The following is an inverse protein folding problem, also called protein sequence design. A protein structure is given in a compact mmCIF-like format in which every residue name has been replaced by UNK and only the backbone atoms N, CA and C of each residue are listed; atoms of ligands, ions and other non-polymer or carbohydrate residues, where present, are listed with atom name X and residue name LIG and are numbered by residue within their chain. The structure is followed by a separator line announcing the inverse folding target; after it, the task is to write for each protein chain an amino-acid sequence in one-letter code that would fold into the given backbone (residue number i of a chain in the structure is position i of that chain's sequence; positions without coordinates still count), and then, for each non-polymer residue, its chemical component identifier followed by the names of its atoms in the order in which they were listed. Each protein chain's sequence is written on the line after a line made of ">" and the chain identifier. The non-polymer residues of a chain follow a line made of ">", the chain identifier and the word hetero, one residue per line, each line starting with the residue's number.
data_IF_883714068088
#
_entry.id   IF_883714068088
#
_cell.length_a   1.000
_cell.length_b   1.000
_cell.length_c   1.000
_cell.angle_alpha   90.00
_cell.angle_beta   90.00
_cell.angle_gamma   90.00
#
_symmetry.space_group_name_H-M   'P 1'
#
loop_
_entity.id
_entity.type
_entity.pdbx_description
1 polymer ?
#
# COMPACT_ATOMS: atom_id res chain seq x y z
N UNK A 1 6.39 -18.34 -4.28
CA UNK A 1 7.72 -18.52 -5.23
C UNK A 1 9.18 -18.73 -5.01
N UNK A 2 9.56 -17.97 -3.77
CA UNK A 2 11.02 -18.41 -3.28
C UNK A 2 11.08 -19.64 -2.55
N UNK A 3 9.86 -20.12 -2.12
CA UNK A 3 10.16 -21.76 -1.61
C UNK A 3 10.52 -22.55 -2.62
N UNK A 4 10.20 -22.50 -4.17
CA UNK A 4 10.49 -23.36 -5.21
C UNK A 4 12.21 -23.11 -5.85
N UNK A 5 12.27 -21.80 -5.56
CA UNK A 5 13.61 -21.60 -6.35
C UNK A 5 14.93 -22.26 -4.73
N UNK A 6 14.26 -22.54 -3.43
CA UNK A 6 15.21 -22.79 -2.78
C UNK A 6 15.40 -24.41 -2.72
N UNK A 7 14.24 -24.93 -3.21
CA UNK A 7 14.40 -26.51 -3.23
C UNK A 7 14.84 -26.75 -4.60
N UNK A 8 14.72 -25.41 -5.47
CA UNK A 8 15.48 -26.14 -6.92
C UNK A 8 16.84 -26.00 -6.91
N UNK A 9 17.04 -25.24 -5.76
CA UNK A 9 18.73 -24.97 -5.68
C UNK A 9 19.65 -26.02 -4.92
N UNK A 10 18.69 -26.61 -3.90
CA UNK A 10 19.13 -27.86 -3.09
C UNK A 10 19.06 -29.30 -4.00
N UNK A 11 18.09 -29.44 -5.07
CA UNK A 11 18.06 -30.37 -5.85
C UNK A 11 19.49 -30.36 -6.75
N UNK A 12 19.82 -29.24 -7.43
CA UNK A 12 20.66 -29.29 -8.40
C UNK A 12 22.07 -29.25 -7.55
N UNK A 13 22.63 -28.93 -6.02
CA UNK A 13 23.74 -29.38 -5.19
C UNK A 13 23.41 -31.05 -5.24
N UNK A 14 21.91 -32.15 -4.95
CA UNK A 14 22.19 -33.19 -5.01
C UNK A 14 22.48 -33.70 -5.91
N UNK A 15 22.08 -33.44 -7.03
CA UNK A 15 22.06 -34.19 -8.67
C UNK A 15 23.83 -33.68 -9.45
N UNK A 16 24.71 -32.41 -8.43
CA UNK A 16 26.47 -32.03 -8.48
C UNK A 16 26.89 -33.19 -7.78
N UNK A 17 26.57 -33.44 -7.07
CA UNK A 17 27.25 -34.21 -5.87
C UNK A 17 27.38 -35.39 -6.47
N UNK A 18 25.83 -36.19 -7.28
CA UNK A 18 26.18 -37.43 -7.38
C UNK A 18 27.03 -37.22 -8.84
N UNK A 19 26.83 -36.20 -9.73
CA UNK A 19 28.08 -35.96 -10.80
C UNK A 19 28.88 -36.54 -10.83
N UNK A 20 29.90 -35.71 -9.20
CA UNK A 20 30.91 -35.77 -8.63
C UNK A 20 31.45 -37.71 -8.54
N UNK A 21 30.96 -38.00 -7.77
CA UNK A 21 30.69 -39.82 -7.51
C UNK A 21 30.49 -40.49 -9.27
N UNK A 22 30.00 -40.24 -10.39
CA UNK A 22 29.61 -40.96 -11.36
C UNK A 22 31.01 -40.34 -12.43
N UNK A 23 31.42 -39.47 -11.96
CA UNK A 23 32.24 -38.48 -13.32
C UNK A 23 33.68 -38.07 -12.50
N UNK A 24 34.60 -38.78 -11.88
CA UNK A 24 35.43 -38.64 -11.11
C UNK A 24 36.81 -37.59 -12.20
N UNK A 25 36.70 -38.18 -13.13
CA UNK A 25 37.36 -37.31 -14.05
C UNK A 25 37.14 -35.71 -14.96
N UNK A 26 35.86 -35.80 -14.30
CA UNK A 26 34.90 -34.45 -15.24
C UNK A 26 35.24 -33.29 -14.69
N UNK A 27 35.46 -32.16 -15.28
CA UNK A 27 35.57 -30.97 -14.66
C UNK A 27 34.07 -30.49 -14.09
N UNK A 28 33.92 -30.49 -13.04
CA UNK A 28 32.14 -30.09 -12.53
C UNK A 28 32.68 -28.86 -11.90
N UNK A 29 31.76 -28.06 -12.31
CA UNK A 29 31.42 -26.31 -12.05
C UNK A 29 30.97 -26.91 -10.82
N UNK A 30 30.78 -26.61 -9.23
CA UNK A 30 30.01 -26.08 -8.40
C UNK A 30 28.75 -25.68 -8.36
N UNK A 31 27.43 -25.93 -8.14
CA UNK A 31 26.35 -25.05 -8.17
C UNK A 31 26.81 -24.22 -6.61
N UNK A 32 26.22 -23.00 -7.04
CA UNK A 32 26.36 -22.14 -5.31
C UNK A 32 25.12 -22.53 -4.46
N UNK A 33 25.16 -22.56 -3.25
CA UNK A 33 24.53 -22.64 -2.19
C UNK A 33 23.09 -22.19 -2.79
N UNK A 34 23.74 -20.62 -3.14
CA UNK A 34 22.36 -19.83 -3.29
C UNK A 34 22.44 -19.35 -4.83
N UNK A 35 21.54 -19.10 -5.53
CA UNK A 35 21.56 -18.45 -6.91
C UNK A 35 20.14 -17.72 -6.83
N UNK A 36 19.86 -16.55 -7.39
CA UNK A 36 18.93 -15.98 -7.58
C UNK A 36 18.38 -15.79 -9.12
N UNK A 37 16.93 -15.75 -9.24
CA UNK A 37 16.35 -16.03 -10.37
C UNK A 37 16.75 -14.40 -11.41
N UNK A 38 16.73 -14.32 -12.53
CA UNK A 38 16.38 -12.95 -13.32
C UNK A 38 14.70 -12.62 -12.98
N UNK A 39 14.84 -11.68 -12.47
CA UNK A 39 13.04 -11.06 -12.90
C UNK A 39 13.07 -10.34 -13.72
N UNK A 40 13.38 -9.69 -14.42
CA UNK A 40 13.38 -9.32 -15.46
C UNK A 40 13.61 -9.64 -17.24
N UNK A 41 14.10 -11.07 -16.59
CA UNK A 41 13.84 -11.82 -18.44
C UNK A 41 12.85 -11.74 -19.17
N UNK A 42 13.17 -11.60 -20.39
CA UNK A 42 11.95 -11.10 -21.70
C UNK A 42 11.08 -12.54 -21.34
N UNK A 43 11.50 -13.78 -21.15
CA UNK A 43 10.53 -14.40 -20.94
C UNK A 43 9.82 -14.91 -19.28
N UNK A 44 10.36 -14.44 -18.26
CA UNK A 44 9.60 -14.40 -17.11
C UNK A 44 10.76 -14.98 -16.37
N UNK A 45 10.12 -14.37 -14.89
CA UNK A 45 10.85 -15.40 -13.89
C UNK A 45 10.76 -16.91 -14.01
N UNK A 46 12.17 -17.67 -14.37
CA UNK A 46 11.87 -18.99 -14.40
C UNK A 46 13.27 -19.77 -13.50
N UNK A 47 13.11 -20.79 -13.12
CA UNK A 47 14.09 -21.71 -12.69
C UNK A 47 15.42 -22.00 -13.79
N UNK A 48 15.93 -21.36 -14.60
CA UNK A 48 16.33 -21.56 -16.23
C UNK A 48 17.00 -20.16 -15.92
N UNK A 49 16.76 -19.29 -15.71
CA UNK A 49 17.64 -18.56 -15.71
C UNK A 49 17.90 -17.59 -14.43
N UNK A 50 19.26 -17.79 -14.63
CA UNK A 50 19.38 -16.85 -13.47
C UNK A 50 20.43 -15.33 -13.90
N UNK A 51 20.54 -14.77 -12.91
CA UNK A 51 21.04 -13.37 -12.57
C UNK A 51 22.72 -13.64 -13.48
N UNK A 52 23.16 -12.04 -13.78
CA UNK A 52 24.37 -11.88 -14.25
C UNK A 52 25.73 -12.56 -13.92
N UNK A 53 25.39 -12.47 -12.14
CA UNK A 53 26.97 -13.01 -11.94
C UNK A 53 26.62 -14.71 -11.95
N UNK A 54 26.28 -15.08 -11.97
CA UNK A 54 25.82 -16.56 -11.83
C UNK A 54 26.31 -17.06 -13.02
N UNK A 55 26.62 -16.19 -14.35
CA UNK A 55 27.08 -16.65 -15.77
C UNK A 55 28.67 -15.99 -15.23
N UNK A 56 28.59 -15.01 -14.76
CA UNK A 56 30.19 -14.70 -14.59
C UNK A 56 30.94 -15.65 -14.04
N UNK A 57 30.07 -16.30 -13.06
CA UNK A 57 30.34 -16.87 -11.93
C UNK A 57 31.11 -18.02 -13.03
N UNK A 58 30.42 -18.79 -13.59
CA UNK A 58 30.27 -19.96 -14.68
C UNK A 58 31.47 -19.61 -15.89
N UNK A 59 31.64 -18.35 -16.39
CA UNK A 59 32.58 -18.12 -17.72
C UNK A 59 33.57 -17.92 -16.55
N UNK A 60 34.22 -17.63 -15.49
CA UNK A 60 35.42 -17.69 -14.25
C UNK A 60 36.22 -19.17 -14.70
N UNK A 61 34.90 -19.90 -13.94
CA UNK A 61 35.53 -21.22 -14.19
C UNK A 61 36.01 -22.19 -14.57
N UNK A 62 35.16 -22.08 -16.29
CA UNK A 62 35.54 -22.42 -17.14
C UNK A 62 37.12 -22.04 -17.92
N UNK A 63 37.47 -20.51 -17.85
CA UNK A 63 38.67 -19.89 -17.93
C UNK A 63 39.64 -20.59 -16.80
N UNK A 64 38.90 -21.12 -15.84
CA UNK A 64 39.98 -21.56 -14.83
C UNK A 64 40.64 -23.22 -15.12
N UNK A 65 39.51 -23.89 -15.69
CA UNK A 65 39.63 -25.07 -16.48
C UNK A 65 40.85 -25.09 -17.50
N UNK A 66 40.62 -23.93 -18.41
CA UNK A 66 41.41 -23.98 -19.50
C UNK A 66 42.92 -23.36 -19.06
N UNK A 67 42.92 -22.69 -18.05
CA UNK A 67 44.27 -22.57 -17.84
C UNK A 67 45.15 -24.18 -18.03
N UNK A 68 44.40 -24.80 -17.55
CA UNK A 68 45.56 -26.18 -17.50
C UNK A 68 46.16 -26.55 -16.18
N UNK A 69 45.56 -25.85 -15.09
CA UNK A 69 46.46 -26.47 -14.01
C UNK A 69 46.32 -28.03 -13.09
N UNK A 70 46.91 -27.92 -12.33
CA UNK A 70 46.71 -29.49 -11.63
C UNK A 70 45.48 -29.07 -11.18
N UNK A 71 45.10 -30.44 -10.84
CA UNK A 71 43.41 -30.70 -10.68
C UNK A 71 43.13 -30.36 -8.81
N UNK A 72 43.70 -30.50 -8.47
CA UNK A 72 43.61 -29.59 -6.79
C UNK A 72 43.81 -28.22 -7.07
N UNK A 73 44.89 -27.76 -7.43
CA UNK A 73 44.67 -26.01 -7.24
C UNK A 73 43.58 -25.79 -7.71
N UNK A 74 42.98 -26.40 -9.53
CA UNK A 74 41.88 -26.22 -10.49
C UNK A 74 40.42 -25.60 -9.47
N UNK A 75 40.68 -27.34 -8.91
CA UNK A 75 39.13 -26.92 -7.89
C UNK A 75 39.11 -26.69 -6.74
N UNK A 76 40.32 -26.13 -6.13
CA UNK A 76 40.57 -24.95 -5.15
C UNK A 76 39.95 -23.95 -5.55
N UNK A 77 40.15 -23.48 -6.57
CA UNK A 77 40.13 -22.14 -7.34
C UNK A 77 38.76 -22.33 -7.51
N UNK A 78 38.22 -22.98 -8.42
CA UNK A 78 37.13 -22.77 -8.78
C UNK A 78 35.62 -22.67 -7.81
N UNK A 79 36.74 -23.66 -6.41
CA UNK A 79 35.63 -23.30 -5.37
C UNK A 79 35.49 -22.36 -4.56
N UNK A 80 36.76 -21.64 -4.44
CA UNK A 80 37.03 -19.81 -3.78
C UNK A 80 35.78 -19.17 -4.74
N UNK A 81 35.72 -19.35 -6.12
CA UNK A 81 34.84 -18.67 -7.15
C UNK A 81 33.43 -18.77 -6.47
N UNK A 82 32.65 -20.48 -6.43
CA UNK A 82 31.38 -20.37 -6.02
C UNK A 82 31.43 -20.22 -4.78
N UNK A 83 32.07 -20.21 -3.65
CA UNK A 83 32.43 -19.46 -2.58
C UNK A 83 31.67 -17.96 -2.91
N UNK A 84 32.75 -17.16 -3.55
CA UNK A 84 32.40 -15.82 -3.52
C UNK A 84 30.78 -15.51 -4.58
N UNK A 85 30.61 -16.36 -5.11
CA UNK A 85 29.53 -16.36 -5.81
C UNK A 85 27.84 -16.51 -5.05
N UNK A 86 28.37 -17.90 -3.79
CA UNK A 86 27.41 -17.98 -3.05
C UNK A 86 27.15 -16.57 -2.13
N UNK A 87 28.88 -15.91 -1.34
CA UNK A 87 28.58 -14.65 -0.37
C UNK A 87 27.84 -13.66 -0.95
N UNK A 88 28.36 -12.97 -2.59
CA UNK A 88 27.28 -11.90 -2.92
C UNK A 88 25.63 -12.30 -2.95
N UNK A 89 25.41 -13.75 -3.47
CA UNK A 89 24.38 -13.81 -3.36
C UNK A 89 23.39 -13.56 -2.50
N UNK A 90 24.15 -14.52 -0.84
CA UNK A 90 23.20 -13.87 0.60
C UNK A 90 23.51 -13.12 0.87
N UNK A 91 24.13 -12.09 0.68
CA UNK A 91 24.26 -10.19 0.69
C UNK A 91 22.89 -9.79 -0.11
N UNK A 92 22.76 -9.56 -1.38
CA UNK A 92 21.91 -9.46 -1.98
C UNK A 92 20.69 -9.98 -1.59
N UNK A 93 20.00 -10.99 -1.32
CA UNK A 93 19.32 -11.75 -0.72
C UNK A 93 18.68 -11.26 0.53
N UNK A 94 19.12 -11.00 1.56
CA UNK A 94 19.34 -10.43 2.89
C UNK A 94 18.70 -9.27 2.41
N UNK A 95 19.29 -8.35 1.71
CA UNK A 95 18.90 -6.90 1.33
C UNK A 95 17.34 -7.02 1.27
N UNK A 96 16.92 -7.72 -0.19
CA UNK A 96 16.20 -8.34 -0.79
C UNK A 96 14.78 -8.71 0.12
N UNK A 97 15.49 -9.61 1.21
CA UNK A 97 14.42 -9.59 2.11
C UNK A 97 13.92 -8.62 3.32
N UNK A 98 14.67 -8.12 3.93
CA UNK A 98 14.47 -6.75 4.25
C UNK A 98 13.63 -6.15 3.65
N UNK A 99 13.97 -5.03 2.19
CA UNK A 99 12.83 -4.41 1.64
C UNK A 99 11.51 -5.11 1.27
N UNK A 100 11.47 -6.87 1.03
CA UNK A 100 10.46 -7.13 1.29
C UNK A 100 9.50 -7.56 2.63
N UNK A 101 10.10 -7.24 3.76
CA UNK A 101 9.24 -7.17 4.83
C UNK A 101 9.06 -5.95 5.07
N UNK A 102 9.76 -4.39 4.88
CA UNK A 102 9.32 -3.08 4.98
C UNK A 102 8.17 -3.13 4.25
N UNK A 103 8.01 -3.41 3.03
CA UNK A 103 6.71 -3.15 2.03
C UNK A 103 5.27 -4.23 2.52
N UNK A 104 5.84 -5.12 2.92
CA UNK A 104 4.85 -5.59 3.78
C UNK A 104 4.24 -5.13 5.29
N UNK A 105 4.81 -4.57 5.94
CA UNK A 105 4.66 -4.13 6.93
C UNK A 105 4.12 -2.52 6.67
N UNK A 106 4.19 -1.67 5.48
CA UNK A 106 3.40 -0.90 4.75
C UNK A 106 2.16 -0.93 4.38
N UNK A 107 1.94 -2.31 3.96
CA UNK A 107 1.49 -2.56 3.15
C UNK A 107 0.27 -3.28 4.40
N UNK A 108 0.57 -3.73 5.33
CA UNK A 108 -0.24 -3.84 6.63
C UNK A 108 -0.96 -2.99 7.62
N UNK A 109 -0.09 -2.06 7.41
CA UNK A 109 -0.48 -0.73 8.30
C UNK A 109 -1.35 0.02 7.77
N UNK A 110 -1.50 -0.19 6.06
CA UNK A 110 -2.15 0.71 5.26
C UNK A 110 -3.86 -0.15 5.43
N UNK A 111 -4.12 -1.32 5.22
CA UNK A 111 -4.73 -2.44 5.36
C UNK A 111 -5.33 -1.85 7.11
N UNK A 112 -4.47 -1.98 7.87
CA UNK A 112 -5.47 -1.96 8.91
C UNK A 112 -5.88 -0.39 9.38
N UNK A 113 -5.09 -0.11 8.72
CA UNK A 113 -5.90 1.76 8.83
C UNK A 113 -7.39 1.74 8.02
N UNK A 114 -7.29 1.53 6.96
CA UNK A 114 -8.61 1.14 6.23
C UNK A 114 -9.91 0.46 7.13
N UNK A 115 -9.35 -1.04 7.74
CA UNK A 115 -10.14 -1.37 8.31
C UNK A 115 -10.81 -0.73 9.85
N UNK A 116 -9.71 -0.31 10.29
CA UNK A 116 -10.06 0.65 11.64
C UNK A 116 -11.28 1.79 10.88
N UNK A 117 -11.25 2.29 9.88
CA UNK A 117 -11.86 3.65 9.38
C UNK A 117 -13.21 2.47 8.57
N UNK A 118 -13.45 1.70 8.18
CA UNK A 118 -14.68 0.84 7.87
C UNK A 118 -15.06 0.89 9.21
N UNK A 119 -14.61 0.12 10.46
CA UNK A 119 -15.20 0.11 12.00
C UNK A 119 -16.08 1.17 12.29
N UNK A 120 -15.17 2.20 11.98
CA UNK A 120 -15.95 3.91 12.76
C UNK A 120 -17.10 4.11 11.99
N UNK A 121 -16.84 3.63 10.49
CA UNK A 121 -18.10 4.13 9.54
C UNK A 121 -19.49 3.54 10.05
N UNK A 122 -18.89 1.92 9.78
CA UNK A 122 -20.05 1.28 10.31
C UNK A 122 -20.34 1.21 11.47
N UNK A 123 -19.61 1.90 13.17
CA UNK A 123 -20.63 2.48 14.10
C UNK A 123 -21.08 3.84 14.30
N UNK A 124 -20.67 4.36 13.48
CA UNK A 124 -21.42 5.48 13.01
C UNK A 124 -23.07 5.51 12.30
N UNK A 125 -22.93 4.60 11.55
CA UNK A 125 -24.32 4.55 10.70
C UNK A 125 -25.03 3.44 11.88
N UNK A 126 -24.79 2.76 12.38
CA UNK A 126 -25.58 1.56 13.45
C UNK A 126 -25.85 2.40 14.33
N UNK A 127 -25.27 3.44 15.07
CA UNK A 127 -26.02 4.42 16.47
C UNK A 127 -26.53 5.56 15.57
N UNK A 128 -26.69 5.75 14.66
CA UNK A 128 -27.43 6.68 13.28
C UNK A 128 -29.07 5.88 13.00
N UNK A 129 -28.78 4.87 13.04
CA UNK A 129 -30.40 4.00 12.83
C UNK A 129 -30.77 3.36 13.73
N UNK A 130 -29.72 3.25 14.93
CA UNK A 130 -30.65 2.79 16.04
C UNK A 130 -31.17 3.93 17.05
N UNK A 131 -30.80 5.42 16.88
CA UNK A 131 -30.63 6.58 17.28
C UNK A 131 -32.01 7.05 17.14
N UNK A 132 -32.63 6.24 15.73
CA UNK A 132 -33.24 7.71 14.67
C UNK A 132 -33.30 8.72 14.50
N UNK A 133 -31.30 9.28 13.91
CA UNK A 133 -30.87 9.67 14.03
C UNK A 133 -31.45 10.61 12.78
N UNK A 134 -32.24 12.06 12.36
CA UNK A 134 -32.37 12.54 11.19
C UNK A 134 -31.50 13.74 11.02
N UNK A 135 -30.61 13.79 10.05
CA UNK A 135 -29.92 14.98 9.82
C UNK A 135 -31.43 16.49 9.11
N UNK A 136 -31.87 15.99 8.73
CA UNK A 136 -33.40 16.63 8.04
C UNK A 136 -33.74 17.19 9.10
N UNK A 137 -34.39 16.51 9.91
CA UNK A 137 -34.71 17.20 11.16
C UNK A 137 -34.03 17.99 12.39
N UNK A 138 -32.74 17.29 12.11
CA UNK A 138 -31.39 18.33 12.86
C UNK A 138 -31.30 19.68 12.32
N UNK A 139 -31.41 19.83 11.17
CA UNK A 139 -31.26 21.20 10.56
C UNK A 139 -32.54 21.99 10.89
N UNK A 140 -33.32 21.93 10.80
CA UNK A 140 -34.96 22.14 10.96
C UNK A 140 -34.80 23.01 12.38
N UNK A 141 -34.44 21.91 13.62
CA UNK A 141 -34.41 22.56 14.60
C UNK A 141 -33.41 23.38 14.93
N UNK A 142 -32.61 23.60 13.96
CA UNK A 142 -31.09 24.66 14.24
C UNK A 142 -31.82 25.74 13.07
N UNK A 143 -32.82 25.60 12.01
CA UNK A 143 -32.82 26.79 11.53
C UNK A 143 -31.77 26.49 10.29
N UNK A 144 -31.38 25.76 10.07
CA UNK A 144 -30.38 25.76 8.93
C UNK A 144 -30.91 25.37 7.31
N UNK A 145 -30.91 26.58 6.69
CA UNK A 145 -31.14 26.53 5.65
C UNK A 145 -30.30 26.24 4.35
N UNK A 146 -28.63 26.26 4.76
CA UNK A 146 -27.66 26.44 4.27
C UNK A 146 -26.66 25.95 4.57
N UNK A 147 -26.25 24.92 3.70
CA UNK A 147 -24.77 23.82 4.98
C UNK A 147 -23.66 23.73 4.11
N UNK A 148 -22.36 23.89 4.44
CA UNK A 148 -21.30 23.45 3.93
C UNK A 148 -21.18 22.01 4.76
N UNK A 149 -20.29 20.90 4.06
CA UNK A 149 -19.73 19.76 4.44
C UNK A 149 -18.39 19.54 4.39
N UNK A 150 -18.21 19.19 5.31
CA UNK A 150 -16.26 18.40 5.51
C UNK A 150 -16.56 17.59 5.92
N UNK A 151 -16.31 16.18 5.39
CA UNK A 151 -15.30 16.33 4.14
C UNK A 151 -15.97 15.35 3.01
N UNK A 152 -15.24 15.28 1.73
CA UNK A 152 -15.81 14.55 0.66
C UNK A 152 -15.54 12.98 0.75
N UNK A 153 -16.73 12.29 1.44
CA UNK A 153 -16.43 10.80 2.39
C UNK A 153 -18.03 10.34 1.88
N UNK A 154 -17.83 8.86 2.55
CA UNK A 154 -19.55 8.49 2.05
C UNK A 154 -20.51 8.74 2.93
N UNK A 155 -20.35 9.40 3.89
CA UNK A 155 -21.28 10.19 4.70
C UNK A 155 -21.90 11.52 3.70
N UNK A 156 -20.94 11.92 3.75
CA UNK A 156 -21.34 13.20 2.76
C UNK A 156 -22.34 12.87 1.41
N UNK A 157 -21.73 12.14 0.80
CA UNK A 157 -22.93 11.22 -0.49
C UNK A 157 -23.86 10.49 -0.06
N UNK A 158 -23.97 10.59 1.47
CA UNK A 158 -25.37 9.83 1.54
C UNK A 158 -26.06 10.79 2.15
N UNK A 159 -25.93 11.98 2.91
CA UNK A 159 -26.19 12.93 3.61
C UNK A 159 -26.81 14.30 1.95
N UNK A 160 -25.97 14.40 1.37
CA UNK A 160 -26.26 15.42 0.70
C UNK A 160 -27.60 15.45 -0.14
N UNK A 161 -27.76 13.69 -0.74
CA UNK A 161 -29.21 14.08 -1.64
C UNK A 161 -30.44 14.42 -0.53
N UNK A 162 -30.10 13.75 0.45
CA UNK A 162 -31.55 13.63 1.76
C UNK A 162 -31.66 14.83 2.07
N UNK A 163 -30.47 15.91 2.46
CA UNK A 163 -30.55 17.13 2.46
C UNK A 163 -31.18 18.33 1.47
N UNK A 164 -30.77 18.08 0.50
CA UNK A 164 -31.33 18.74 -0.73
C UNK A 164 -33.28 17.92 -1.44
N UNK A 165 -33.29 17.15 -1.00
CA UNK A 165 -34.49 16.93 -1.44
C UNK A 165 -35.34 17.58 0.02
N UNK A 166 -34.57 17.73 0.68
CA UNK A 166 -35.34 18.19 1.99
C UNK A 166 -35.26 20.28 2.06
N UNK A 167 -34.75 20.45 0.82
CA UNK A 167 -34.58 21.92 0.82
C UNK A 167 -33.49 22.47 1.53
N UNK A 168 -32.37 21.75 1.74
CA UNK A 168 -31.54 22.43 2.71
C UNK A 168 -30.36 22.12 1.53
N UNK A 169 -29.72 23.45 1.23
CA UNK A 169 -28.74 23.71 0.15
C UNK A 169 -27.46 23.41 0.16
N UNK A 170 -26.99 22.96 0.26
CA UNK A 170 -25.17 22.47 -0.18
C UNK A 170 -24.64 23.62 -0.71
N UNK A 171 -24.15 24.45 -0.12
CA UNK A 171 -23.29 25.41 -0.63
C UNK A 171 -21.76 25.47 -1.18
N UNK A 172 -21.49 24.50 -0.26
CA UNK A 172 -19.89 24.24 -0.43
C UNK A 172 -19.64 22.36 0.13
N UNK A 173 -18.27 21.67 -0.67
CA UNK A 173 -18.06 20.64 0.33
C UNK A 173 -16.10 20.78 0.06
N UNK A 174 -16.32 20.27 1.42
CA UNK A 174 -14.19 20.54 1.42
C UNK A 174 -13.70 18.76 0.98
N UNK A 175 -12.85 19.57 -0.06
CA UNK A 175 -12.28 18.45 -0.64
C UNK A 175 -10.95 17.92 0.31
N UNK A 176 -11.13 16.66 0.41
CA UNK A 176 -10.23 15.73 1.69
C UNK A 176 -9.61 14.51 0.67
N UNK A 177 -9.36 14.80 -0.35
CA UNK A 177 -8.92 13.41 -1.15
C UNK A 177 -7.61 13.52 -1.96
N UNK A 178 -6.83 12.99 -1.80
CA UNK A 178 -5.58 12.74 -2.74
C UNK A 178 -5.58 13.79 -4.39
N UNK A 179 -4.79 14.53 -4.52
CA UNK A 179 -4.88 15.12 -5.80
C UNK A 179 -5.01 14.03 -7.04
N UNK A 180 -4.78 12.91 -6.48
CA UNK A 180 -4.93 11.50 -7.77
C UNK A 180 -6.59 11.01 -7.88
N UNK A 181 -7.19 11.23 -6.73
CA UNK A 181 -8.69 10.88 -6.93
C UNK A 181 -9.47 11.75 -6.78
N UNK A 182 -8.83 13.22 -7.01
CA UNK A 182 -9.83 13.98 -7.54
C UNK A 182 -10.65 13.84 -8.99
N UNK A 183 -9.52 13.34 -9.70
CA UNK A 183 -10.14 13.08 -11.49
C UNK A 183 -11.42 12.25 -11.08
N UNK A 184 -11.50 10.91 -10.22
CA UNK A 184 -12.65 10.64 -10.44
C UNK A 184 -14.29 11.30 -9.99
N UNK A 185 -13.99 12.45 -9.34
CA UNK A 185 -15.43 12.87 -8.73
C UNK A 185 -15.80 14.26 -9.67
N UNK A 186 -15.19 14.71 -10.77
CA UNK A 186 -15.75 15.65 -11.57
C UNK A 186 -17.36 14.88 -12.26
N UNK A 187 -17.76 14.02 -12.07
CA UNK A 187 -18.71 13.28 -12.32
C UNK A 187 -19.96 13.55 -11.44
N UNK A 188 -19.55 14.03 -10.48
CA UNK A 188 -21.03 14.66 -10.12
C UNK A 188 -21.62 16.07 -10.53
N UNK A 189 -23.02 16.13 -10.47
CA UNK A 189 -24.12 16.91 -10.96
C UNK A 189 -23.38 18.17 -10.42
N UNK A 190 -23.61 20.18 -10.64
CA UNK A 190 -23.04 20.61 -9.72
C UNK A 190 -24.38 21.51 -9.50
N UNK A 191 -24.57 21.76 -7.93
CA UNK A 191 -24.56 22.80 -7.50
C UNK A 191 -23.87 23.19 -6.57
N UNK A 192 -22.71 22.93 -5.94
CA UNK A 192 -22.37 23.35 -5.01
C UNK A 192 -20.48 24.05 -5.30
N UNK A 193 -20.17 24.71 -4.65
CA UNK A 193 -18.42 24.80 -4.80
C UNK A 193 -17.47 24.07 -3.63
N UNK A 194 -16.87 23.23 -4.74
CA UNK A 194 -15.58 22.29 -4.38
C UNK A 194 -14.95 23.28 -3.59
N UNK A 195 -14.36 23.24 -2.50
CA UNK A 195 -13.42 23.92 -1.57
C UNK A 195 -11.92 23.35 -1.50
N UNK A 196 -10.99 23.43 -1.49
CA UNK A 196 -9.68 22.97 -1.14
C UNK A 196 -9.95 22.93 0.53
N UNK A 197 -9.29 21.93 1.28
CA UNK A 197 -8.91 22.01 2.67
C UNK A 197 -7.80 22.91 2.82
N UNK A 198 -6.93 24.05 2.01
CA UNK A 198 -6.32 24.83 2.59
C UNK A 198 -6.78 25.90 2.34
N UNK A 199 -8.17 25.85 2.17
CA UNK A 199 -8.99 27.66 2.21
C UNK A 199 -8.94 27.94 2.88
N UNK A 200 -8.61 29.35 2.52
CA UNK A 200 -8.33 30.07 4.29
C UNK A 200 -9.40 30.62 4.84
N UNK A 201 -10.65 30.84 3.90
CA UNK A 201 -11.95 31.66 4.48
C UNK A 201 -13.27 30.12 3.23
N UNK A 202 -14.04 29.97 4.60
CA UNK A 202 -15.18 29.38 3.64
C UNK A 202 -16.64 30.28 3.32
N UNK A 203 -17.15 29.84 2.14
CA UNK A 203 -18.38 30.68 1.56
C UNK A 203 -19.72 30.86 3.12
N UNK A 204 -20.19 31.85 3.39
CA UNK A 204 -21.49 32.19 3.91
C UNK A 204 -22.58 31.51 4.13
N UNK A 205 -23.18 30.61 5.38
CA UNK A 205 -23.90 29.47 5.16
C UNK A 205 -24.40 29.65 6.70
N UNK A 206 -25.45 28.52 6.75
CA UNK A 206 -26.28 29.36 8.56
C UNK A 206 -25.24 27.88 8.78
N UNK A 207 -24.51 27.01 8.68
CA UNK A 207 -23.66 25.85 9.56
C UNK A 207 -22.66 25.26 8.33
N UNK A 208 -21.55 24.76 9.07
CA UNK A 208 -21.14 23.46 8.60
C UNK A 208 -21.12 22.40 9.25
N UNK A 209 -20.83 21.64 8.66
CA UNK A 209 -21.16 19.73 9.02
C UNK A 209 -19.71 18.94 8.72
N UNK A 210 -19.00 18.66 10.04
CA UNK A 210 -17.86 18.16 9.66
C UNK A 210 -18.37 16.18 9.75
N UNK A 211 -18.56 15.77 8.36
CA UNK A 211 -18.68 14.54 8.08
C UNK A 211 -17.40 13.46 8.29
N UNK A 212 -16.88 13.48 9.48
CA UNK A 212 -15.78 12.91 9.70
C UNK A 212 -15.91 11.68 10.59
N UNK A 213 -15.37 10.97 10.68
CA UNK A 213 -15.57 9.84 12.28
C UNK A 213 -14.81 9.63 12.73
N UNK A 214 -13.06 9.59 12.19
CA UNK A 214 -11.74 9.48 12.38
C UNK A 214 -11.48 10.65 13.34
N UNK A 215 -11.55 11.95 13.38
CA UNK A 215 -10.89 12.65 14.23
C UNK A 215 -12.09 14.55 14.13
N UNK A 216 -13.40 14.23 14.10
CA UNK A 216 -14.10 14.73 14.43
C UNK A 216 -14.27 16.41 15.16
N UNK A 217 -13.64 16.52 16.00
CA UNK A 217 -13.60 17.15 16.71
C UNK A 217 -12.45 18.51 16.44
N UNK A 218 -11.10 17.37 15.86
CA UNK A 218 -9.82 17.74 15.35
C UNK A 218 -10.23 19.11 14.19
N UNK A 219 -11.09 18.22 13.37
CA UNK A 219 -11.36 18.78 12.05
C UNK A 219 -12.40 19.98 12.20
N UNK A 220 -13.68 19.96 12.95
CA UNK A 220 -14.11 20.58 13.54
C UNK A 220 -13.76 22.27 14.28
N UNK A 221 -12.61 21.61 14.85
CA UNK A 221 -11.67 23.16 15.89
C UNK A 221 -10.69 23.61 14.51
N UNK A 222 -10.72 22.76 13.70
CA UNK A 222 -9.64 23.82 12.14
C UNK A 222 -11.15 24.63 11.30
N UNK A 223 -11.90 24.21 11.44
CA UNK A 223 -13.34 24.68 10.63
C UNK A 223 -13.40 25.91 11.34
N UNK A 224 -13.56 25.86 12.43
CA UNK A 224 -14.21 27.13 13.19
C UNK A 224 -13.07 28.32 12.95
N UNK A 225 -12.01 28.36 12.61
CA UNK A 225 -11.07 29.05 12.38
C UNK A 225 -11.57 29.77 11.14
N UNK A 226 -11.70 29.01 10.28
CA UNK A 226 -12.45 29.39 8.84
C UNK A 226 -13.94 29.92 8.72
N UNK A 227 -15.02 29.74 9.34
CA UNK A 227 -16.73 30.24 9.29
C UNK A 227 -16.31 30.69 10.64
N UNK A 228 -17.62 31.90 10.38
CA UNK A 228 -18.21 32.45 11.45
C UNK A 228 -19.77 31.73 12.09
N UNK A 229 -19.67 30.73 10.92
CA UNK A 229 -21.24 29.83 11.06
C UNK A 229 -20.75 28.52 12.11
N UNK A 230 -21.79 28.24 12.77
CA UNK A 230 -21.86 27.50 13.78
C UNK A 230 -21.13 25.37 12.76
N UNK A 231 -20.28 25.39 13.56
CA UNK A 231 -19.59 23.84 13.55
C UNK A 231 -20.24 23.16 14.09
N UNK A 232 -20.77 21.87 13.16
CA UNK A 232 -21.38 20.43 13.86
C UNK A 232 -20.57 19.16 13.77
N UNK A 233 -20.47 18.51 14.04
CA UNK A 233 -20.01 16.98 13.97
C UNK A 233 -21.36 16.34 13.80
N UNK A 234 -20.88 14.97 12.39
CA UNK A 234 -21.53 13.82 12.35
C UNK A 234 -22.60 13.47 14.01
N UNK A 235 -21.44 13.48 14.52
CA UNK A 235 -22.24 12.87 16.22
C UNK A 235 -22.82 13.77 16.72
N UNK A 236 -23.09 15.39 16.55
CA UNK A 236 -23.96 16.26 17.14
C UNK A 236 -25.74 15.77 16.41
N UNK A 237 -25.33 15.06 15.60
CA UNK A 237 -26.71 14.80 14.82
C UNK A 237 -27.68 13.38 15.73
N UNK A 238 -26.73 12.31 16.76
CA UNK A 238 -26.74 11.90 17.49
C UNK A 238 -27.50 12.27 19.21
N UNK A 239 -28.40 11.45 19.77
CA UNK A 239 -29.49 12.23 20.57
C UNK A 239 -27.94 11.77 21.91
N UNK A 240 -27.13 10.67 21.76
CA UNK A 240 -26.28 10.47 22.79
C UNK A 240 -25.27 10.26 21.82
N UNK A 241 -24.26 10.59 22.26
CA UNK A 241 -22.92 10.55 21.90
C UNK A 241 -21.99 9.65 22.02
N UNK A 242 -21.08 9.10 21.33
CA UNK A 242 -20.39 7.24 21.68
C UNK A 242 -19.09 8.09 22.55
#
# INVERSE_FOLDING_TARGET
>A
SQKIYRDGNRRMQKVFGILRELLPQAHLIPFPKQVLAETEHRLGVSGLHYTREYYEYCFQAVETIRKGLPRETEQQQIQALCDACTMQYTETYAGYIEESFAAVDVKKNQLQAERDRFLKYADFFRLYLEQHADVVRFCYKKQIRTIGLYAQNRITLYLRPILEEAGIHVRFIVENLPKSEQKKMKDFPQPFTLLSRSAEQYPETDAVLVADVMSPDTIAAACRKRTTAPVYTVYDLLEKKP
#
